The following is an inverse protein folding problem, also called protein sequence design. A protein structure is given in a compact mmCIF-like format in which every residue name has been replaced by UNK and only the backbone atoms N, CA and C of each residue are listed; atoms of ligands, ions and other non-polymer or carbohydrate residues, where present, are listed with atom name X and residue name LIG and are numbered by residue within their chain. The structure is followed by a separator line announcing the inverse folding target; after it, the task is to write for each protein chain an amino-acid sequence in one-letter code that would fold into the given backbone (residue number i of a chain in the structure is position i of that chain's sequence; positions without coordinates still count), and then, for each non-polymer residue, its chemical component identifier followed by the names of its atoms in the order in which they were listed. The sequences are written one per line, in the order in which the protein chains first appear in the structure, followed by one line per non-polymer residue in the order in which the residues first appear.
data_IF_113173899538
#
_entry.id   IF_113173899538
#
_cell.length_a   1.000
_cell.length_b   1.000
_cell.length_c   1.000
_cell.angle_alpha   90.00
_cell.angle_beta   90.00
_cell.angle_gamma   90.00
#
_symmetry.space_group_name_H-M   'P 1'
#
loop_
_entity.id
_entity.type
_entity.pdbx_description
1 polymer ?
#
# COMPACT_ATOMS: atom_id res chain seq x y z
N UNK A 1 -25.39 26.02 -10.45
CA UNK A 1 -25.00 26.59 -9.14
C UNK A 1 -25.57 25.19 -8.01
N UNK A 2 -26.85 24.88 -7.79
CA UNK A 2 -26.43 23.33 -7.23
C UNK A 2 -25.28 22.50 -7.34
N UNK A 3 -25.18 22.05 -8.33
CA UNK A 3 -24.01 20.72 -9.33
C UNK A 3 -22.56 20.89 -8.45
N UNK A 4 -22.45 22.75 -8.52
CA UNK A 4 -21.36 23.51 -8.23
C UNK A 4 -21.01 22.95 -7.12
N UNK A 5 -22.19 23.50 -5.51
CA UNK A 5 -22.34 23.46 -4.59
C UNK A 5 -21.58 22.10 -3.83
N UNK A 6 -22.32 21.08 -4.39
CA UNK A 6 -22.62 19.79 -4.46
C UNK A 6 -21.10 19.38 -4.34
N UNK A 7 -20.04 19.71 -5.73
CA UNK A 7 -19.21 19.68 -6.40
C UNK A 7 -18.11 19.88 -4.89
N UNK A 8 -17.84 21.37 -4.61
CA UNK A 8 -17.21 21.83 -3.60
C UNK A 8 -17.47 21.30 -2.05
N UNK A 9 -18.61 20.48 -1.49
CA UNK A 9 -18.89 20.00 -0.18
C UNK A 9 -18.22 18.48 -0.58
N UNK A 10 -18.01 17.98 -1.95
CA UNK A 10 -17.29 16.82 -2.13
C UNK A 10 -15.58 17.31 -1.57
N UNK A 11 -15.21 18.39 -2.50
CA UNK A 11 -13.57 18.86 -1.70
C UNK A 11 -12.99 18.98 -0.50
N UNK A 12 -14.70 19.30 0.68
CA UNK A 12 -14.59 19.23 1.69
C UNK A 12 -14.57 17.95 2.30
N UNK A 13 -14.98 17.29 2.31
CA UNK A 13 -15.14 15.60 3.00
C UNK A 13 -13.55 15.08 2.08
N UNK A 14 -13.38 15.25 0.82
CA UNK A 14 -11.73 14.72 0.77
C UNK A 14 -11.12 14.92 1.37
N UNK A 15 -10.90 16.88 1.84
CA UNK A 15 -10.08 17.31 2.89
C UNK A 15 -10.11 16.62 4.46
N UNK A 16 -11.20 16.54 4.98
CA UNK A 16 -11.25 15.68 6.24
C UNK A 16 -10.66 14.55 6.45
N UNK A 17 -10.74 13.82 4.79
CA UNK A 17 -10.79 12.11 4.70
C UNK A 17 -9.06 12.18 4.75
N UNK A 18 -8.30 13.46 4.36
CA UNK A 18 -6.44 13.37 3.98
C UNK A 18 -6.57 14.14 5.52
N UNK A 19 -6.75 14.63 6.25
CA UNK A 19 -6.62 15.24 7.63
C UNK A 19 -6.36 13.68 8.73
N UNK A 20 -8.28 12.36 9.12
CA UNK A 20 -7.72 11.79 9.40
C UNK A 20 -6.84 11.03 9.02
N UNK A 21 -6.05 10.61 7.10
CA UNK A 21 -5.60 9.55 7.02
C UNK A 21 -4.02 10.21 7.71
N UNK A 22 -3.23 10.95 7.37
CA UNK A 22 -2.18 12.03 8.10
C UNK A 22 -2.37 11.11 9.63
N UNK A 23 -3.55 11.98 10.33
CA UNK A 23 -3.17 12.10 11.44
C UNK A 23 -3.15 10.15 11.94
N UNK A 24 -3.98 9.80 11.50
CA UNK A 24 -3.44 8.18 12.06
C UNK A 24 -2.57 7.75 11.45
N UNK A 25 -1.45 8.22 9.78
CA UNK A 25 -0.68 7.64 10.04
C UNK A 25 0.68 7.85 10.79
N UNK A 26 0.67 9.22 11.67
CA UNK A 26 1.52 9.87 12.58
C UNK A 26 1.67 9.09 13.68
N UNK A 27 0.11 8.76 14.27
CA UNK A 27 -0.06 8.10 15.36
C UNK A 27 0.34 6.53 15.22
N UNK A 28 0.35 6.08 14.21
CA UNK A 28 0.80 4.32 13.70
C UNK A 28 2.39 4.56 14.18
N UNK A 29 3.06 5.79 13.12
CA UNK A 29 4.10 5.48 13.23
C UNK A 29 4.52 6.04 14.68
N UNK A 30 4.18 6.86 15.47
CA UNK A 30 4.65 6.75 16.54
C UNK A 30 4.43 5.82 18.12
N UNK A 31 3.52 4.80 17.23
CA UNK A 31 3.33 3.22 17.87
C UNK A 31 2.28 3.45 18.92
N UNK A 32 1.39 4.86 18.83
CA UNK A 32 0.12 5.08 19.99
C UNK A 32 -1.16 4.19 18.89
N UNK A 33 -0.96 3.90 17.77
CA UNK A 33 -1.79 3.17 16.68
C UNK A 33 -1.36 1.92 16.31
N UNK A 34 -1.91 0.54 16.70
CA UNK A 34 -2.36 -0.53 16.22
C UNK A 34 -1.60 -0.89 14.44
N UNK A 35 -0.89 -1.61 13.87
CA UNK A 35 -0.69 -2.18 13.02
C UNK A 35 -2.52 -2.70 12.35
N UNK A 36 -3.45 -3.06 12.94
CA UNK A 36 -4.73 -3.46 13.17
C UNK A 36 -5.61 -2.20 12.43
N UNK A 37 -5.71 -1.09 13.75
CA UNK A 37 -6.33 -0.07 13.75
C UNK A 37 -6.33 0.78 12.70
N UNK A 38 -4.81 0.80 12.12
CA UNK A 38 -4.49 1.46 11.20
C UNK A 38 -4.92 1.00 10.09
N UNK A 39 -4.98 -0.49 9.44
CA UNK A 39 -4.96 -1.10 8.78
C UNK A 39 -6.63 -0.66 8.35
N UNK A 40 -7.45 -0.73 9.30
CA UNK A 40 -8.64 -0.48 9.07
C UNK A 40 -9.13 0.73 9.09
N UNK A 41 -8.54 1.87 9.40
CA UNK A 41 -8.52 3.35 9.02
C UNK A 41 -8.47 3.74 7.60
N UNK A 42 -7.14 2.90 7.06
CA UNK A 42 -6.65 2.55 5.43
C UNK A 42 -7.61 2.05 4.70
N UNK A 43 -9.08 1.36 4.83
CA UNK A 43 -9.96 0.55 4.42
C UNK A 43 -11.35 1.45 4.46
N UNK A 44 -11.05 2.18 5.95
CA UNK A 44 -12.15 3.22 5.28
C UNK A 44 -11.88 4.33 4.79
N UNK A 45 -10.85 5.14 4.75
CA UNK A 45 -10.55 6.29 3.89
C UNK A 45 -10.31 5.74 2.55
N UNK A 46 -10.31 4.24 2.07
CA UNK A 46 -9.95 3.80 0.42
C UNK A 46 -11.99 3.69 -0.01
N UNK A 47 -12.64 3.32 1.42
CA UNK A 47 -14.25 3.38 0.66
C UNK A 47 -14.57 4.88 0.77
N UNK A 48 -13.94 5.52 1.62
CA UNK A 48 -14.66 6.81 1.47
C UNK A 48 -14.13 7.58 -0.29
N UNK A 49 -13.30 7.52 -0.32
CA UNK A 49 -12.66 8.43 -1.35
C UNK A 49 -13.21 7.80 -2.20
N UNK A 50 -13.46 6.39 -2.50
CA UNK A 50 -13.89 5.65 -3.40
C UNK A 50 -15.57 6.33 -4.02
N UNK A 51 -16.18 6.75 -2.74
CA UNK A 51 -17.46 6.97 -3.08
C UNK A 51 -17.65 8.47 -3.27
N UNK A 52 -16.78 9.42 -2.60
CA UNK A 52 -16.52 10.81 -3.34
C UNK A 52 -16.05 11.09 -4.49
N UNK A 53 -15.63 10.02 -5.18
CA UNK A 53 -15.25 9.82 -6.38
C UNK A 53 -16.14 9.61 -7.81
N UNK A 54 -16.68 8.58 -7.01
CA UNK A 54 -18.48 8.30 -8.01
C UNK A 54 -19.19 9.71 -7.61
N UNK A 55 -19.41 10.23 -6.59
CA UNK A 55 -20.69 11.83 -6.17
C UNK A 55 -19.71 12.64 -7.55
N UNK A 56 -18.75 12.96 -7.26
CA UNK A 56 -18.08 14.05 -8.26
C UNK A 56 -18.22 13.36 -9.77
N UNK A 57 -17.78 12.41 -10.16
CA UNK A 57 -18.46 11.87 -11.69
C UNK A 57 -20.03 12.41 -11.97
N UNK A 58 -20.40 11.99 -11.11
CA UNK A 58 -22.23 12.60 -11.27
C UNK A 58 -22.25 13.78 -11.60
N UNK A 59 -21.63 14.48 -10.45
CA UNK A 59 -21.59 15.89 -11.42
C UNK A 59 -21.55 16.35 -12.06
N UNK A 60 -19.59 15.40 -12.89
CA UNK A 60 -19.49 15.99 -14.13
C UNK A 60 -20.31 15.34 -15.54
N UNK A 61 -20.86 14.31 -15.23
CA UNK A 61 -21.61 13.91 -15.96
C UNK A 61 -23.15 15.27 -16.44
N UNK A 62 -23.69 14.99 -14.87
CA UNK A 62 -24.86 16.02 -15.06
C UNK A 62 -24.21 17.40 -15.21
N UNK A 63 -23.28 18.01 -15.50
CA UNK A 63 -22.67 19.25 -16.15
C UNK A 63 -22.18 18.90 -17.66
N UNK A 64 -21.98 18.11 -17.93
CA UNK A 64 -22.04 17.69 -19.52
C UNK A 64 -23.52 17.67 -20.65
N UNK A 65 -24.19 16.86 -19.52
CA UNK A 65 -25.49 16.82 -19.60
C UNK A 65 -26.55 18.27 -20.28
N UNK A 66 -25.68 18.95 -19.09
CA UNK A 66 -26.27 20.61 -18.88
C UNK A 66 -25.57 21.46 -19.92
N UNK A 67 -24.44 20.82 -20.86
CA UNK A 67 -23.80 22.22 -21.79
C UNK A 67 -22.62 22.74 -21.15
N UNK A 68 -22.67 22.38 -20.15
CA UNK A 68 -21.08 23.18 -19.33
C UNK A 68 -20.18 22.04 -19.27
N UNK A 69 -19.47 22.34 -20.69
CA UNK A 69 -18.53 21.12 -20.50
C UNK A 69 -17.00 22.39 -19.95
N UNK A 70 -16.82 23.53 -19.61
CA UNK A 70 -15.67 23.71 -19.35
C UNK A 70 -16.12 23.95 -17.81
N UNK A 71 -16.67 23.98 -17.13
CA UNK A 71 -16.82 23.27 -16.20
C UNK A 71 -17.03 21.57 -15.75
N UNK A 72 -17.05 20.90 -16.46
CA UNK A 72 -17.08 19.91 -16.40
C UNK A 72 -15.60 19.23 -16.50
N UNK A 73 -14.89 20.14 -17.29
CA UNK A 73 -13.41 19.66 -17.93
C UNK A 73 -12.98 20.53 -16.99
N UNK A 74 -13.02 21.16 -16.10
CA UNK A 74 -12.31 21.34 -14.51
C UNK A 74 -12.63 20.64 -13.47
N UNK A 75 -13.59 20.02 -13.45
CA UNK A 75 -14.24 18.85 -12.62
C UNK A 75 -13.10 17.53 -12.59
N UNK A 76 -13.03 17.59 -14.56
CA UNK A 76 -11.97 16.08 -14.79
C UNK A 76 -10.33 16.12 -14.38
N UNK A 77 -10.09 17.87 -14.45
CA UNK A 77 -8.59 18.22 -13.77
C UNK A 77 -8.57 17.81 -12.49
N UNK A 78 -9.53 18.21 -11.54
CA UNK A 78 -9.46 18.46 -9.92
C UNK A 78 -9.13 16.42 -9.69
N UNK A 79 -10.27 15.95 -10.35
CA UNK A 79 -10.52 14.13 -10.15
C UNK A 79 -8.88 13.64 -10.64
N UNK A 80 -8.46 14.18 -11.64
CA UNK A 80 -7.20 13.50 -12.02
C UNK A 80 -5.93 13.86 -11.06
N UNK A 81 -5.73 15.27 -10.34
CA UNK A 81 -5.13 15.64 -9.51
C UNK A 81 -5.25 14.96 -8.23
N UNK A 82 -6.66 14.84 -7.75
CA UNK A 82 -7.44 14.28 -6.65
C UNK A 82 -6.10 12.71 -6.23
N UNK A 83 -6.46 11.72 -7.69
CA UNK A 83 -6.14 10.63 -7.99
C UNK A 83 -4.65 10.19 -7.67
N UNK A 84 -4.00 11.22 -8.19
CA UNK A 84 -2.25 11.71 -8.16
C UNK A 84 -2.18 11.75 -6.87
N UNK A 85 -2.72 13.02 -6.29
CA UNK A 85 -2.39 13.03 -4.69
C UNK A 85 -2.35 12.05 -3.75
N UNK A 86 -3.43 10.89 -3.78
CA UNK A 86 -3.54 10.10 -2.83
C UNK A 86 -2.91 8.85 -3.46
N UNK A 87 -2.15 8.66 -4.45
CA UNK A 87 -1.28 7.64 -4.52
C UNK A 87 -0.09 8.08 -3.88
N UNK A 88 0.41 9.63 -4.30
CA UNK A 88 1.22 9.91 -4.11
C UNK A 88 1.52 9.86 -2.47
N UNK A 89 0.93 10.25 -2.06
CA UNK A 89 0.52 10.51 -0.12
C UNK A 89 0.50 8.84 0.29
N UNK A 90 0.24 8.12 -0.52
CA UNK A 90 0.56 6.37 -0.08
C UNK A 90 1.46 5.99 -0.51
N UNK A 91 2.31 6.21 -1.55
CA UNK A 91 4.22 6.10 -1.70
C UNK A 91 4.73 6.77 -0.51
N UNK A 92 4.39 8.03 0.04
CA UNK A 92 5.60 8.20 1.00
C UNK A 92 5.25 8.17 2.06
N UNK A 93 3.79 7.11 2.20
CA UNK A 93 3.59 6.55 3.81
C UNK A 93 4.13 5.47 4.11
N UNK A 94 3.98 4.66 2.86
CA UNK A 94 4.92 3.41 2.45
C UNK A 94 6.88 3.48 2.99
N UNK A 95 7.22 4.50 2.03
CA UNK A 95 8.39 4.90 2.34
C UNK A 95 8.53 5.21 3.88
N UNK A 96 8.20 5.98 4.35
CA UNK A 96 8.55 6.28 5.40
C UNK A 96 8.09 5.71 6.35
N UNK A 97 7.32 5.05 6.24
CA UNK A 97 7.15 3.38 7.53
C UNK A 97 8.14 2.18 7.18
N UNK A 98 8.68 1.99 6.12
CA UNK A 98 9.90 0.83 5.20
C UNK A 98 11.08 1.72 6.62
N UNK A 99 10.83 3.05 6.19
CA UNK A 99 12.29 3.44 6.91
C UNK A 99 12.20 3.74 8.35
N UNK A 100 11.19 3.85 9.16
CA UNK A 100 11.27 3.67 10.51
C UNK A 100 11.18 2.42 11.09
N UNK A 101 10.84 1.75 10.27
CA UNK A 101 10.86 0.32 10.74
C UNK A 101 12.44 -0.47 10.44
N UNK A 102 13.42 0.53 9.64
CA UNK A 102 14.97 0.02 9.66
C UNK A 102 15.02 -1.03 9.21
N UNK A 103 14.63 -1.03 8.08
CA UNK A 103 14.64 -2.49 7.37
C UNK A 103 15.62 -2.97 6.15
N UNK A 104 16.68 -1.15 6.23
CA UNK A 104 17.45 -1.02 5.09
C UNK A 104 18.75 -1.70 5.67
N UNK A 105 19.95 -2.30 5.35
CA UNK A 105 21.15 -2.79 5.35
C UNK A 105 21.68 -1.22 5.74
N UNK A 106 22.01 -0.50 4.91
CA UNK A 106 22.04 0.98 5.25
C UNK A 106 21.57 1.82 5.96
N UNK A 107 20.64 1.65 6.70
CA UNK A 107 20.30 2.08 8.39
C UNK A 107 20.47 1.76 9.46
N UNK A 108 21.59 0.63 9.45
CA UNK A 108 21.87 -0.57 10.30
C UNK A 108 23.66 0.21 10.69
N UNK A 109 23.47 0.46 12.52
CA UNK A 109 24.97 0.19 12.31
C UNK A 109 25.90 -0.83 12.14
N UNK A 110 27.24 -0.93 12.12
CA UNK A 110 28.20 -2.01 11.56
C UNK A 110 28.11 -3.24 12.66
N UNK A 111 27.47 -2.88 14.23
CA UNK A 111 27.99 -3.63 15.21
C UNK A 111 26.33 -4.54 15.21
N UNK A 112 24.77 -3.89 14.78
CA UNK A 112 23.49 -4.10 14.06
C UNK A 112 23.61 -5.28 13.15
N UNK A 113 24.52 -4.92 12.14
CA UNK A 113 24.98 -6.03 10.96
C UNK A 113 25.13 -7.29 11.13
N UNK A 114 26.66 -6.77 11.90
CA UNK A 114 27.50 -8.03 12.31
C UNK A 114 26.30 -9.13 13.44
N UNK A 115 25.40 -8.34 14.44
CA UNK A 115 24.69 -9.39 15.35
C UNK A 115 23.33 -9.87 14.34
N UNK A 116 23.22 -9.26 13.13
CA UNK A 116 22.14 -9.80 12.45
C UNK A 116 22.70 -11.36 11.64
N UNK A 117 23.63 -10.96 11.03
CA UNK A 117 24.31 -11.90 10.48
C UNK A 117 24.66 -13.35 11.33
N UNK A 118 25.27 -12.92 12.54
CA UNK A 118 25.12 -14.05 13.38
C UNK A 118 24.14 -14.84 14.04
N UNK A 119 22.83 -13.99 14.14
CA UNK A 119 21.73 -14.69 14.41
C UNK A 119 21.42 -15.37 13.01
N UNK A 120 21.39 -14.62 12.13
CA UNK A 120 20.78 -15.65 10.80
C UNK A 120 22.20 -16.74 10.57
N UNK A 121 22.69 -16.74 10.78
CA UNK A 121 24.06 -18.20 10.87
C UNK A 121 23.82 -18.88 11.66
N UNK A 122 23.48 -18.54 13.18
CA UNK A 122 22.94 -19.52 14.18
C UNK A 122 21.90 -20.52 14.07
N UNK A 123 20.49 -19.40 13.43
CA UNK A 123 19.42 -20.05 12.69
C UNK A 123 19.39 -20.72 11.75
N UNK A 124 20.37 -20.72 10.28
CA UNK A 124 20.71 -21.66 9.22
C UNK A 124 21.65 -22.79 10.51
N UNK A 125 22.40 -22.66 10.91
CA UNK A 125 22.98 -23.77 11.67
C UNK A 125 22.14 -24.55 12.62
N UNK A 126 20.95 -24.51 13.15
CA UNK A 126 19.87 -24.67 14.17
C UNK A 126 18.91 -25.75 12.58
N UNK A 127 18.91 -25.03 11.87
CA UNK A 127 18.02 -25.76 10.81
C UNK A 127 18.48 -26.59 9.95
N UNK A 128 19.69 -26.58 10.12
CA UNK A 128 20.94 -28.20 9.62
C UNK A 128 20.74 -29.13 10.43
N UNK A 129 20.70 -28.42 11.87
CA UNK A 129 20.53 -29.58 12.99
C UNK A 129 19.67 -30.47 13.05
N UNK A 130 18.36 -29.81 12.62
CA UNK A 130 17.13 -30.56 12.53
C UNK A 130 16.57 -31.31 11.63
N UNK A 131 17.02 -30.65 10.47
CA UNK A 131 17.45 -31.80 9.50
C UNK A 131 17.75 -33.07 9.40
N UNK A 132 19.05 -32.50 9.63
CA UNK A 132 19.67 -34.03 10.62
C UNK A 132 19.31 -34.54 11.16
N UNK A 133 18.66 -34.44 12.36
CA UNK A 133 17.93 -35.17 13.27
C UNK A 133 17.12 -35.73 12.53
N UNK A 134 15.95 -35.43 11.96
CA UNK A 134 14.50 -36.09 11.24
C UNK A 134 15.30 -36.96 9.95
N UNK A 135 16.51 -36.30 9.30
CA UNK A 135 17.13 -37.57 8.55
C UNK A 135 17.77 -39.09 9.24
N UNK A 136 18.70 -38.90 10.66
CA UNK A 136 18.86 -39.99 11.37
C UNK A 136 17.38 -40.84 12.37
N UNK A 137 16.83 -39.92 12.55
CA UNK A 137 14.79 -40.16 13.08
C UNK A 137 14.39 -41.21 11.91
N UNK A 138 14.91 -40.86 10.74
CA UNK A 138 14.07 -41.37 9.92
C UNK A 138 14.50 -43.05 9.61
N UNK A 139 15.90 -42.38 9.02
CA UNK A 139 16.84 -43.76 9.47
C UNK A 139 16.68 -44.44 10.23
N UNK A 140 16.80 -44.32 11.49
CA UNK A 140 16.25 -45.34 12.52
C UNK A 140 15.05 -46.32 12.46
N UNK A 141 13.63 -45.30 12.07
CA UNK A 141 12.62 -45.76 11.67
C UNK A 141 12.59 -46.99 10.08
N UNK A 142 13.50 -46.48 9.46
CA UNK A 142 13.63 -47.91 8.40
C UNK A 142 14.29 -49.36 8.76
N UNK A 143 13.53 -50.13 9.86
CA UNK A 143 13.66 -51.35 10.17
C UNK A 143 13.44 -51.89 8.91
N UNK A 144 13.71 -53.23 8.21
CA UNK A 144 13.13 -54.11 7.39
C UNK A 144 11.83 -55.27 8.02
N UNK A 145 11.10 -54.65 7.62
CA UNK A 145 9.45 -55.51 8.12
C UNK A 145 8.37 -54.62 7.91
N UNK A 146 8.30 -53.55 8.26
CA UNK A 146 6.87 -52.61 8.51
C UNK A 146 5.99 -52.57 6.80
N UNK A 147 4.86 -53.07 7.06
CA UNK A 147 3.75 -53.11 5.66
C UNK A 147 3.88 -51.25 5.81
N UNK A 148 4.01 -51.07 4.74
CA UNK A 148 3.63 -49.12 4.62
C UNK A 148 1.72 -49.20 4.56
N UNK A 149 1.22 -48.43 5.21
CA UNK A 149 0.29 -47.43 4.77
C UNK A 149 0.13 -46.46 4.36
N UNK A 150 0.10 -47.02 2.60
CA UNK A 150 -0.06 -46.03 1.60
C UNK A 150 -0.78 -44.88 1.70
N UNK A 151 -0.70 -43.58 3.18
CA UNK A 151 -1.84 -43.07 2.50
C UNK A 151 -1.05 -41.54 3.57
N UNK A 152 -0.46 -40.67 3.09
CA UNK A 152 0.19 -39.82 3.41
C UNK A 152 0.90 -38.83 2.63
N UNK A 153 -0.10 -38.46 1.67
CA UNK A 153 1.01 -37.23 0.99
C UNK A 153 -0.08 -36.66 -0.17
N UNK A 154 -0.78 -35.92 1.18
CA UNK A 154 -2.02 -35.18 0.39
C UNK A 154 -1.01 -33.72 0.54
N UNK A 155 -0.18 -33.09 -0.46
CA UNK A 155 0.26 -31.73 -0.74
C UNK A 155 -1.39 -31.24 -0.90
N UNK A 156 -1.61 -30.68 0.46
CA UNK A 156 -2.42 -29.46 0.71
C UNK A 156 -2.02 -27.66 0.28
N UNK A 157 -2.04 -27.91 -0.86
CA UNK A 157 -2.11 -26.68 -1.30
C UNK A 157 -3.12 -25.85 -1.24
N UNK A 158 -3.33 -25.25 0.14
CA UNK A 158 -4.87 -24.35 0.22
C UNK A 158 -4.60 -23.15 -0.85
N UNK A 159 -5.37 -23.54 -1.91
CA UNK A 159 -5.94 -21.94 -2.70
C UNK A 159 -6.67 -21.58 -2.02
N UNK A 160 -6.35 -20.25 -1.95
CA UNK A 160 -7.44 -18.87 -1.17
C UNK A 160 -7.88 -18.78 -2.48
N UNK A 161 -9.65 -19.24 -1.62
CA UNK A 161 -10.68 -18.95 -2.57
C UNK A 161 -11.36 -17.90 -2.17
N UNK A 162 -10.82 -16.65 -1.93
CA UNK A 162 -11.09 -15.56 -1.82
C UNK A 162 -11.54 -14.56 -2.95
N UNK A 163 -12.44 -14.15 -3.34
CA UNK A 163 -12.92 -13.46 -4.64
C UNK A 163 -12.46 -12.33 -4.39
N UNK A 164 -11.95 -11.40 -3.06
CA UNK A 164 -11.68 -10.47 -2.73
C UNK A 164 -10.29 -9.76 -3.37
N UNK A 165 -9.25 -11.02 -3.29
CA UNK A 165 -8.07 -11.00 -3.74
C UNK A 165 -7.89 -10.82 -5.45
N UNK A 166 -9.02 -10.60 -6.09
CA UNK A 166 -8.71 -10.30 -7.37
C UNK A 166 -8.89 -8.83 -7.53
N UNK A 167 -7.86 -8.32 -7.55
CA UNK A 167 -7.44 -7.20 -8.01
C UNK A 167 -7.25 -6.42 -9.56
N UNK A 168 -8.22 -5.97 -10.19
CA UNK A 168 -8.14 -5.87 -12.18
C UNK A 168 -6.45 -5.38 -11.85
N UNK A 169 -5.71 -5.15 -11.34
CA UNK A 169 -4.56 -4.74 -11.84
C UNK A 169 -3.14 -5.37 -11.70
N UNK A 170 -3.76 -6.73 -11.08
CA UNK A 170 -2.14 -7.31 -10.76
C UNK A 170 -1.50 -7.49 -10.06
N UNK A 171 -2.07 -6.59 -8.76
CA UNK A 171 -1.23 -6.31 -7.48
C UNK A 171 -1.04 -7.51 -6.30
N UNK A 172 -0.71 -8.71 -6.46
CA UNK A 172 -0.21 -9.73 -5.67
C UNK A 172 -0.03 -9.27 -4.24
N UNK A 173 -1.89 -9.06 -3.74
CA UNK A 173 -1.38 -9.35 -1.72
C UNK A 173 0.18 -10.10 -1.32
N UNK A 174 1.19 -9.21 -0.33
CA UNK A 174 2.44 -10.16 0.08
C UNK A 174 1.87 -10.24 1.51
N UNK A 175 0.67 -11.49 1.50
CA UNK A 175 0.38 -11.96 2.71
C UNK A 175 1.11 -13.20 2.57
N UNK A 176 2.31 -13.40 3.69
CA UNK A 176 2.89 -14.33 4.07
C UNK A 176 2.92 -15.47 3.46
N UNK A 177 4.17 -16.07 2.56
CA UNK A 177 4.74 -17.11 2.24
C UNK A 177 5.94 -17.62 2.65
N UNK A 178 5.97 -18.08 3.66
CA UNK A 178 7.56 -18.16 4.14
C UNK A 178 8.15 -19.48 3.39
N UNK A 179 8.92 -19.39 2.30
CA UNK A 179 9.66 -20.38 2.00
C UNK A 179 9.52 -20.95 0.57
N UNK A 180 10.44 -19.86 -0.35
CA UNK A 180 11.01 -20.59 -1.40
C UNK A 180 11.56 -19.59 -1.81
N UNK A 181 13.28 -19.46 -2.27
CA UNK A 181 14.61 -18.75 -1.99
C UNK A 181 14.49 -18.77 -3.67
N UNK A 182 13.34 -17.52 -4.20
CA UNK A 182 13.32 -16.83 -5.73
C UNK A 182 14.66 -16.01 -5.59
N UNK A 183 15.76 -16.63 -6.36
CA UNK A 183 16.96 -16.26 -6.68
C UNK A 183 17.10 -14.75 -7.56
N UNK A 184 15.26 -14.16 -7.46
CA UNK A 184 14.66 -12.79 -8.21
C UNK A 184 14.12 -11.91 -7.13
N UNK A 185 15.06 -11.72 -5.93
CA UNK A 185 14.85 -10.82 -4.64
C UNK A 185 15.34 -9.06 -5.84
N UNK A 186 14.41 -8.52 -5.55
CA UNK A 186 14.44 -6.76 -6.20
C UNK A 186 15.64 -6.57 -5.01
N UNK A 187 17.05 -5.92 -5.57
CA UNK A 187 18.14 -5.27 -4.86
C UNK A 187 17.52 -4.24 -3.99
N UNK A 188 17.81 -4.44 -2.73
CA UNK A 188 17.86 -3.03 -1.31
C UNK A 188 18.05 -2.44 -2.16
N UNK A 189 17.16 -1.36 -1.75
CA UNK A 189 17.05 0.11 -2.73
C UNK A 189 18.45 0.53 -1.70
N UNK A 190 19.48 1.91 -2.46
CA UNK A 190 20.22 2.52 -1.89
C UNK A 190 19.98 3.47 -1.19
N UNK A 191 20.43 4.69 -0.28
CA UNK A 191 19.95 5.67 0.47
C UNK A 191 19.52 6.72 -0.28
N UNK A 192 20.77 7.07 -1.31
CA UNK A 192 20.27 7.80 -2.42
C UNK A 192 19.29 7.24 -3.30
N UNK A 193 18.76 6.43 -3.56
CA UNK A 193 17.83 6.10 -4.78
C UNK A 193 16.41 6.17 -3.81
N UNK A 194 16.53 5.97 -1.91
CA UNK A 194 15.23 6.23 -1.54
C UNK A 194 15.22 7.72 -1.03
N UNK A 195 16.00 8.72 -0.97
CA UNK A 195 15.84 9.96 -0.34
C UNK A 195 15.55 10.47 -2.00
N UNK A 196 16.08 10.10 -3.21
CA UNK A 196 15.58 10.32 -4.45
C UNK A 196 13.71 9.91 -4.84
N UNK A 197 13.21 8.65 -4.09
CA UNK A 197 12.43 8.59 -4.12
C UNK A 197 10.90 9.25 -3.58
N UNK A 198 11.47 9.81 -2.44
CA UNK A 198 10.98 10.70 -1.62
C UNK A 198 10.27 11.95 -2.07
N UNK A 199 11.66 12.56 -2.70
CA UNK A 199 12.02 13.68 -3.40
C UNK A 199 10.87 13.38 -4.53
N UNK A 200 10.50 12.41 -5.82
CA UNK A 200 10.09 12.66 -6.61
C UNK A 200 8.28 12.56 -6.17
N UNK A 201 7.93 11.72 -4.73
CA UNK A 201 6.93 11.76 -4.76
C UNK A 201 6.29 13.26 -3.95
N UNK A 202 7.17 13.65 -3.32
CA UNK A 202 7.02 14.86 -2.60
C UNK A 202 6.99 16.05 -3.80
N UNK A 203 7.38 15.97 -4.63
CA UNK A 203 7.30 16.86 -5.64
C UNK A 203 5.57 16.74 -6.48
N UNK A 204 5.85 15.68 -6.81
CA UNK A 204 4.45 14.65 -7.55
C UNK A 204 3.57 15.58 -6.83
N UNK A 205 3.47 14.89 -5.42
CA UNK A 205 2.35 15.73 -4.47
C UNK A 205 2.00 16.87 -4.71
N UNK A 206 2.90 17.96 -4.24
CA UNK A 206 2.79 19.37 -4.89
C UNK A 206 2.48 19.58 -6.11
N UNK A 207 2.62 18.97 -7.15
CA UNK A 207 2.31 19.16 -8.52
C UNK A 207 0.60 19.06 -8.57
N UNK A 208 0.57 17.67 -7.61
CA UNK A 208 -1.23 17.54 -7.75
C UNK A 208 -1.74 18.41 -7.23
N UNK A 209 -1.35 18.74 -5.87
CA UNK A 209 -1.91 20.02 -5.30
C UNK A 209 -2.08 20.96 -5.74
N UNK A 210 -1.34 21.77 -6.32
CA UNK A 210 -1.06 22.86 -7.22
C UNK A 210 -2.43 22.95 -8.28
N UNK A 211 -2.34 21.95 -9.10
CA UNK A 211 -3.37 21.83 -10.50
C UNK A 211 -4.68 21.66 -9.93
N UNK A 212 -4.83 21.03 -8.82
CA UNK A 212 -6.22 20.68 -8.00
C UNK A 212 -6.24 22.53 -7.48
N UNK A 213 -6.08 23.01 -7.03
CA UNK A 213 -6.22 24.72 -6.43
C UNK A 213 -6.39 25.26 -7.42
N UNK A 214 -5.81 25.26 -8.53
CA UNK A 214 -5.87 26.29 -10.33
C UNK A 214 -7.36 25.90 -10.98
N UNK A 215 -7.65 24.43 -10.46
CA UNK A 215 -8.82 23.87 -11.55
C UNK A 215 -10.00 24.57 -10.42
N UNK A 216 -9.90 24.33 -9.19
CA UNK A 216 -10.94 25.09 -8.38
C UNK A 216 -11.19 26.49 -8.50
N UNK A 217 -10.19 26.78 -8.85
CA UNK A 217 -10.16 28.38 -9.09
C UNK A 217 -11.16 28.91 -10.05
N UNK A 218 -10.37 27.99 -11.07
CA UNK A 218 -11.27 28.35 -12.09
C UNK A 218 -12.98 28.25 -12.66
N UNK A 219 -13.09 27.07 -11.84
CA UNK A 219 -14.44 27.16 -11.38
C UNK A 219 -14.78 27.94 -10.87
N UNK A 220 -14.70 28.76 -9.73
CA UNK A 220 -14.97 29.97 -9.11
C UNK A 220 -15.06 30.86 -9.90
N UNK A 221 -14.26 30.95 -10.88
CA UNK A 221 -14.35 32.25 -11.73
C UNK A 221 -15.52 32.15 -12.88
N UNK A 222 -15.69 30.84 -13.41
CA UNK A 222 -16.56 30.67 -14.05
C UNK A 222 -18.28 30.99 -13.44
N UNK A 223 -18.34 30.39 -12.37
CA UNK A 223 -19.32 30.14 -11.55
C UNK A 223 -19.84 31.56 -11.13
N UNK A 224 -18.34 33.00 -11.65
CA UNK A 224 -18.93 34.01 -10.75
C UNK A 224 -19.35 34.74 -12.19
N UNK A 225 -19.10 34.41 -13.67
CA UNK A 225 -19.47 35.25 -14.62
C UNK A 225 -20.53 34.25 -15.32
N UNK A 226 -21.63 33.65 -14.37
CA UNK A 226 -22.81 32.45 -14.70
C UNK A 226 -23.74 33.54 -14.18
#
# INVERSE_FOLDING_TARGET
MALIKRFFSVQERRAASYNRFHSGFDRHLSGSMGAGDYGRLCGEITSEMGALSLEALAVEEALNAASLESLAACIRVVQLGEKAKLRMTCTLQVLKKTHSERKWTWQRTPEEVEEAEAAAAAMAASAHANEAAIKEENTRRRTPGGLNPGWANGNFVAECDDPLHRTADGFRCGCGGSGASDTNAVPEPTEEEYNGACAEATRALEDAVVGINEALQEIREIQADM
#
